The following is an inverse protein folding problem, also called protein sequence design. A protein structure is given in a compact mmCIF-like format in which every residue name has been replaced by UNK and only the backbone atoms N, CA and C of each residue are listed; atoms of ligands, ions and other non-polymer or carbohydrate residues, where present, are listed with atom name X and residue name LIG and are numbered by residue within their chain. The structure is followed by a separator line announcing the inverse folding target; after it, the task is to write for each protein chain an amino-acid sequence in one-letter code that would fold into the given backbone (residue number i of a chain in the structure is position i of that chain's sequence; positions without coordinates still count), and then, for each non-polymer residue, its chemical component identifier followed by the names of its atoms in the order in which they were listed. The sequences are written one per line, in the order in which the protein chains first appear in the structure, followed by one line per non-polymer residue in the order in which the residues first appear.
data_IF_844679140593
#
_entry.id   IF_844679140593
#
_cell.length_a   1.000
_cell.length_b   1.000
_cell.length_c   1.000
_cell.angle_alpha   90.00
_cell.angle_beta   90.00
_cell.angle_gamma   90.00
#
_symmetry.space_group_name_H-M   'P 1'
#
loop_
_entity.id
_entity.type
_entity.pdbx_description
1 polymer ?
#
# COMPACT_ATOMS: atom_id res chain seq x y z
N UNK A 1 -24.01 -20.50 -18.88
CA UNK A 1 -24.58 -21.39 -17.34
C UNK A 1 -24.19 -19.80 -16.56
N UNK A 2 -25.08 -19.44 -15.81
CA UNK A 2 -24.88 -18.35 -15.11
C UNK A 2 -24.49 -18.98 -13.65
N UNK A 3 -23.72 -19.05 -12.97
CA UNK A 3 -22.74 -19.72 -12.10
C UNK A 3 -23.80 -18.95 -10.72
N UNK A 4 -23.97 -19.73 -9.87
CA UNK A 4 -24.82 -20.01 -9.07
C UNK A 4 -24.29 -20.59 -7.66
N UNK A 5 -24.55 -19.80 -6.83
CA UNK A 5 -24.00 -20.45 -5.34
C UNK A 5 -25.83 -20.15 -4.65
N UNK A 6 -26.14 -21.39 -4.06
CA UNK A 6 -27.51 -21.70 -3.91
C UNK A 6 -28.04 -20.50 -4.34
N UNK A 7 -28.82 -19.94 -3.78
CA UNK A 7 -30.08 -18.86 -4.41
C UNK A 7 -29.51 -17.45 -5.02
N UNK A 8 -28.37 -17.81 -4.84
CA UNK A 8 -27.41 -16.31 -4.73
C UNK A 8 -27.13 -16.45 -6.45
N UNK A 9 -27.28 -15.66 -7.31
CA UNK A 9 -26.83 -15.64 -8.85
C UNK A 9 -25.24 -14.58 -9.00
N UNK A 10 -24.61 -15.25 -9.39
CA UNK A 10 -23.36 -14.18 -9.63
C UNK A 10 -23.31 -13.73 -11.14
N UNK A 11 -23.44 -12.90 -11.01
CA UNK A 11 -23.71 -11.67 -12.69
C UNK A 11 -22.79 -11.35 -13.32
N UNK A 12 -21.81 -10.39 -12.46
CA UNK A 12 -20.78 -9.74 -13.19
C UNK A 12 -19.41 -10.33 -11.35
N UNK A 13 -18.82 -9.93 -12.62
CA UNK A 13 -16.69 -10.57 -12.05
C UNK A 13 -16.19 -8.75 -11.80
N UNK A 14 -16.01 -8.74 -10.51
CA UNK A 14 -15.85 -7.13 -10.57
C UNK A 14 -14.20 -7.13 -10.39
N UNK A 15 -13.85 -8.15 -8.89
CA UNK A 15 -11.89 -8.44 -8.96
C UNK A 15 -11.79 -10.12 -8.63
N UNK A 16 -10.82 -10.25 -9.06
CA UNK A 16 -10.16 -11.22 -8.42
C UNK A 16 -8.81 -11.11 -7.91
N UNK A 17 -8.37 -11.54 -6.61
CA UNK A 17 -7.00 -11.53 -5.42
C UNK A 17 -7.11 -12.90 -4.81
N UNK A 18 -5.90 -13.02 -4.86
CA UNK A 18 -5.31 -14.12 -3.56
C UNK A 18 -6.21 -15.40 -3.42
N UNK A 19 -6.85 -15.33 -4.78
CA UNK A 19 -7.93 -16.63 -5.32
C UNK A 19 -9.02 -16.93 -4.97
N UNK A 20 -9.37 -15.67 -4.04
CA UNK A 20 -10.62 -14.71 -3.62
C UNK A 20 -11.18 -14.48 -5.30
N UNK A 21 -12.35 -14.57 -5.25
CA UNK A 21 -13.31 -13.58 -6.70
C UNK A 21 -14.62 -12.56 -5.66
N UNK A 22 -14.43 -11.22 -6.31
CA UNK A 22 -15.36 -10.47 -5.54
C UNK A 22 -16.48 -10.38 -6.86
N UNK A 23 -17.77 -10.58 -6.89
CA UNK A 23 -18.54 -10.47 -7.45
C UNK A 23 -19.64 -9.25 -7.31
N UNK A 24 -20.49 -9.01 -8.18
CA UNK A 24 -21.91 -8.44 -8.17
C UNK A 24 -22.47 -9.66 -8.38
N UNK A 25 -23.88 -9.68 -7.35
CA UNK A 25 -24.69 -10.90 -7.55
C UNK A 25 -26.34 -10.60 -7.50
N UNK A 26 -27.33 -11.25 -7.83
CA UNK A 26 -28.63 -10.88 -7.33
C UNK A 26 -29.11 -12.25 -6.56
N UNK A 27 -29.88 -11.76 -5.43
CA UNK A 27 -30.57 -12.25 -4.39
C UNK A 27 -32.07 -12.76 -4.81
N UNK A 28 -32.18 -13.89 -5.72
CA UNK A 28 -33.34 -14.12 -6.03
C UNK A 28 -34.52 -14.51 -5.42
N UNK A 29 -34.10 -14.38 -4.24
CA UNK A 29 -35.37 -14.37 -3.01
C UNK A 29 -35.68 -13.02 -2.82
N UNK A 30 -34.87 -12.08 -2.48
CA UNK A 30 -35.25 -10.69 -2.24
C UNK A 30 -35.39 -9.94 -3.10
N UNK A 31 -34.92 -10.10 -4.18
CA UNK A 31 -35.11 -9.62 -5.51
C UNK A 31 -34.23 -8.31 -5.35
N UNK A 32 -32.63 -8.66 -5.02
CA UNK A 32 -31.70 -6.95 -4.76
C UNK A 32 -30.63 -7.46 -5.23
N UNK A 33 -29.76 -6.66 -5.80
CA UNK A 33 -28.06 -6.89 -6.01
C UNK A 33 -27.58 -6.64 -4.47
N UNK A 34 -26.42 -7.84 -4.59
CA UNK A 34 -25.56 -8.14 -3.08
C UNK A 34 -23.91 -8.24 -3.83
N UNK A 35 -23.34 -8.01 -2.84
CA UNK A 35 -21.96 -8.10 -3.07
C UNK A 35 -21.50 -8.94 -2.70
N UNK A 36 -20.92 -10.38 -3.53
CA UNK A 36 -20.52 -11.48 -3.11
C UNK A 36 -18.64 -11.72 -3.22
N UNK A 37 -18.41 -12.16 -2.05
CA UNK A 37 -16.60 -12.74 -2.13
C UNK A 37 -17.20 -14.06 -2.39
N UNK A 38 -16.02 -14.81 -3.12
CA UNK A 38 -15.92 -16.28 -2.97
C UNK A 38 -14.52 -16.77 -2.97
N UNK A 39 -14.32 -18.04 -2.38
CA UNK A 39 -12.86 -19.03 -2.34
C UNK A 39 -13.75 -20.24 -2.58
N UNK A 40 -12.78 -21.04 -3.10
CA UNK A 40 -12.81 -22.59 -3.41
C UNK A 40 -13.50 -23.34 -1.60
N UNK A 41 -13.81 -24.18 -1.97
CA UNK A 41 -14.60 -24.82 -0.58
C UNK A 41 -13.53 -25.51 -0.28
N UNK A 42 -12.29 -25.49 -0.36
CA UNK A 42 -11.67 -26.36 -0.05
C UNK A 42 -10.06 -25.34 0.46
N UNK A 43 -10.56 -24.12 -0.01
CA UNK A 43 -9.45 -23.06 0.96
C UNK A 43 -9.49 -23.32 2.41
N UNK A 44 -8.13 -23.11 2.80
CA UNK A 44 -8.12 -22.98 4.31
C UNK A 44 -8.30 -22.01 5.07
N UNK A 45 -8.70 -20.74 4.32
CA UNK A 45 -9.08 -19.64 4.93
C UNK A 45 -11.15 -19.72 5.07
N UNK A 46 -11.61 -20.42 4.52
CA UNK A 46 -13.08 -20.97 5.16
C UNK A 46 -13.05 -20.80 6.18
N UNK A 47 -12.17 -21.48 7.07
CA UNK A 47 -13.27 -21.33 8.61
C UNK A 47 -12.75 -20.16 9.20
N UNK A 48 -11.74 -19.04 8.84
CA UNK A 48 -11.09 -18.05 9.57
C UNK A 48 -12.58 -16.91 8.70
N UNK A 49 -13.09 -17.33 7.58
CA UNK A 49 -13.52 -16.48 6.90
C UNK A 49 -15.01 -16.08 7.17
N UNK A 50 -15.91 -17.35 7.64
CA UNK A 50 -16.63 -17.75 7.93
C UNK A 50 -17.50 -17.16 9.88
N UNK A 51 -15.72 -17.21 10.42
CA UNK A 51 -15.65 -16.76 11.82
C UNK A 51 -15.67 -15.11 11.78
N UNK A 52 -15.15 -14.57 10.67
CA UNK A 52 -14.89 -13.34 10.91
C UNK A 52 -16.12 -12.36 9.71
N UNK A 53 -16.66 -13.38 9.13
CA UNK A 53 -17.55 -12.37 8.33
C UNK A 53 -19.03 -12.84 9.51
N UNK A 54 -19.56 -13.78 10.26
CA UNK A 54 -20.23 -13.95 11.45
C UNK A 54 -20.12 -12.57 12.43
N UNK A 55 -18.55 -12.41 13.00
CA UNK A 55 -18.31 -11.18 14.08
C UNK A 55 -18.57 -9.75 13.39
N UNK A 56 -18.27 -9.74 11.92
CA UNK A 56 -18.69 -8.45 11.32
C UNK A 56 -20.14 -8.35 11.15
N UNK A 57 -21.05 -9.30 11.12
CA UNK A 57 -22.97 -9.21 11.40
C UNK A 57 -23.25 -8.74 12.34
N UNK A 58 -22.58 -8.55 12.84
CA UNK A 58 -23.22 -8.30 14.87
C UNK A 58 -22.58 -6.68 14.81
N UNK A 59 -21.80 -6.10 13.57
CA UNK A 59 -21.32 -4.65 13.56
C UNK A 59 -22.69 -3.78 13.23
N UNK A 60 -22.77 -2.94 14.08
CA UNK A 60 -24.34 -1.82 13.38
C UNK A 60 -24.22 -0.58 13.44
N UNK A 61 -23.12 -0.20 12.88
CA UNK A 61 -23.52 1.08 12.35
C UNK A 61 -23.33 1.55 10.72
N UNK A 62 -24.49 2.87 10.78
CA UNK A 62 -24.56 2.88 9.12
C UNK A 62 -23.98 3.02 7.93
N UNK A 63 -22.49 3.64 8.88
CA UNK A 63 -21.43 3.75 7.81
C UNK A 63 -20.91 2.15 7.56
N UNK A 64 -21.09 0.98 7.80
CA UNK A 64 -20.65 -0.11 7.69
C UNK A 64 -21.87 -1.02 6.79
N UNK A 65 -20.99 -1.45 5.60
CA UNK A 65 -21.99 -2.67 4.70
C UNK A 65 -22.10 -3.85 5.29
N UNK A 66 -23.62 -4.24 5.84
CA UNK A 66 -23.66 -5.39 6.57
C UNK A 66 -23.34 -6.54 6.06
N UNK A 67 -22.52 -7.46 6.52
CA UNK A 67 -22.56 -8.66 5.82
C UNK A 67 -24.35 -9.45 6.28
N UNK A 68 -24.80 -10.11 4.77
CA UNK A 68 -26.18 -10.53 5.07
C UNK A 68 -25.92 -11.98 5.23
N UNK A 69 -25.22 -12.89 4.42
CA UNK A 69 -25.34 -14.12 4.84
C UNK A 69 -24.04 -14.85 4.38
N UNK A 70 -23.54 -16.13 4.78
CA UNK A 70 -22.98 -16.88 4.37
C UNK A 70 -23.29 -18.11 4.05
N UNK A 71 -22.58 -18.73 2.68
CA UNK A 71 -23.16 -19.54 1.90
C UNK A 71 -21.67 -20.69 1.58
N UNK A 72 -22.47 -21.80 1.10
CA UNK A 72 -21.60 -22.59 0.37
C UNK A 72 -22.02 -23.68 -0.03
N UNK A 73 -21.46 -24.12 -1.45
CA UNK A 73 -21.38 -26.14 -1.71
C UNK A 73 -20.08 -26.85 -1.65
N UNK A 74 -19.85 -27.94 -2.62
CA UNK A 74 -18.58 -28.63 -2.34
C UNK A 74 -17.60 -27.05 -3.19
N UNK A 75 -18.16 -26.31 -3.75
CA UNK A 75 -16.89 -25.82 -4.96
C UNK A 75 -16.27 -24.77 -4.07
N UNK A 76 -17.90 -24.09 -3.99
CA UNK A 76 -17.54 -22.60 -3.70
C UNK A 76 -18.12 -22.05 -2.00
N UNK A 77 -17.42 -21.66 -0.95
CA UNK A 77 -17.31 -20.67 -0.23
C UNK A 77 -17.72 -19.33 -0.22
N UNK A 78 -18.51 -18.60 -0.29
CA UNK A 78 -19.43 -17.46 0.10
C UNK A 78 -19.88 -16.53 0.58
N UNK A 79 -19.12 -15.50 1.18
CA UNK A 79 -19.64 -14.54 2.02
C UNK A 79 -20.76 -13.36 1.14
N UNK A 80 -22.08 -13.06 1.41
CA UNK A 80 -23.01 -11.97 0.83
C UNK A 80 -22.46 -10.67 1.79
N UNK A 81 -22.79 -9.81 1.36
CA UNK A 81 -22.97 -8.84 1.77
C UNK A 81 -23.89 -7.46 0.95
N UNK A 82 -24.13 -6.02 1.54
CA UNK A 82 -24.72 -5.56 0.90
C UNK A 82 -24.30 -4.67 -0.41
N UNK A 83 -24.74 -4.83 -1.54
CA UNK A 83 -24.57 -3.59 -2.65
C UNK A 83 -24.94 -2.33 -2.20
N UNK A 84 -24.24 -1.46 -2.86
CA UNK A 84 -24.41 0.27 -2.86
C UNK A 84 -23.97 0.39 -3.43
N UNK A 85 -25.10 1.29 -4.46
CA UNK A 85 -24.37 2.50 -5.56
C UNK A 85 -23.58 3.61 -4.90
N UNK A 86 -22.59 4.24 -5.21
CA UNK A 86 -22.01 5.12 -5.11
C UNK A 86 -20.84 5.17 -5.94
N UNK A 87 -19.98 6.42 -5.43
CA UNK A 87 -18.63 6.45 -6.23
C UNK A 87 -17.24 5.92 -4.73
N UNK A 88 -16.75 5.10 -5.21
CA UNK A 88 -15.46 4.69 -3.84
C UNK A 88 -14.31 6.31 -3.86
N UNK A 89 -13.64 6.50 -2.99
CA UNK A 89 -12.60 7.62 -2.73
C UNK A 89 -11.74 7.90 -3.86
N UNK A 90 -11.30 6.51 -4.24
CA UNK A 90 -10.64 6.43 -5.08
C UNK A 90 -11.00 6.83 -6.50
N UNK A 91 -11.96 6.37 -7.05
CA UNK A 91 -12.70 7.01 -8.39
C UNK A 91 -12.80 8.35 -7.90
N UNK A 92 -13.30 8.93 -6.79
CA UNK A 92 -13.58 10.20 -6.66
C UNK A 92 -12.42 11.31 -6.54
N UNK A 93 -11.51 11.17 -6.26
CA UNK A 93 -10.26 12.07 -6.28
C UNK A 93 -9.79 11.59 -7.67
N UNK A 94 -9.48 11.06 -8.54
CA UNK A 94 -9.27 10.97 -10.18
C UNK A 94 -9.09 11.91 -10.70
N UNK A 95 -8.43 12.94 -10.86
CA UNK A 95 -8.15 14.54 -11.29
C UNK A 95 -9.40 15.75 -10.46
N UNK A 96 -10.06 15.55 -9.22
CA UNK A 96 -10.56 15.99 -8.61
C UNK A 96 -10.23 16.47 -7.23
N UNK A 97 -8.50 15.69 -6.96
CA UNK A 97 -8.06 16.11 -5.32
C UNK A 97 -6.94 17.56 -5.60
N UNK A 98 -7.20 18.08 -4.48
CA UNK A 98 -8.00 17.72 -3.25
C UNK A 98 -9.61 17.65 -3.09
N UNK A 99 -10.23 16.53 -2.38
CA UNK A 99 -11.65 16.91 -2.47
C UNK A 99 -11.75 18.10 -1.11
N UNK A 100 -12.77 18.61 -1.67
CA UNK A 100 -13.23 19.80 -0.12
C UNK A 100 -13.56 19.55 0.69
N UNK A 101 -14.81 18.29 1.02
CA UNK A 101 -14.85 17.46 1.97
C UNK A 101 -13.98 16.12 2.66
N UNK A 102 -13.06 16.45 2.48
CA UNK A 102 -11.52 15.66 2.67
C UNK A 102 -11.75 15.39 4.03
N UNK A 103 -11.81 16.54 5.10
CA UNK A 103 -11.59 16.33 6.39
C UNK A 103 -12.99 15.74 7.27
N UNK A 104 -14.12 16.33 6.58
CA UNK A 104 -15.36 15.49 6.93
C UNK A 104 -15.61 13.85 6.71
N UNK A 105 -14.71 13.49 5.42
CA UNK A 105 -14.80 12.22 5.15
C UNK A 105 -14.29 11.25 6.02
N UNK A 106 -12.24 11.74 6.43
CA UNK A 106 -11.76 11.18 7.43
C UNK A 106 -12.44 10.88 8.39
N UNK A 107 -12.50 12.31 8.90
CA UNK A 107 -13.43 12.22 10.82
C UNK A 107 -15.04 11.55 10.51
N UNK A 108 -15.62 11.11 9.37
CA UNK A 108 -16.04 10.26 9.38
C UNK A 108 -15.66 7.97 9.25
N UNK A 109 -14.78 8.12 8.64
CA UNK A 109 -13.92 7.02 8.63
C UNK A 109 -13.51 6.60 9.97
N UNK A 110 -12.84 8.00 10.88
CA UNK A 110 -12.18 7.49 12.09
C UNK A 110 -13.33 7.14 13.11
N UNK A 111 -14.20 7.55 13.08
CA UNK A 111 -15.74 7.27 14.00
C UNK A 111 -15.84 5.63 13.24
N UNK A 112 -15.81 5.51 12.19
CA UNK A 112 -16.94 4.35 11.70
C UNK A 112 -15.96 2.91 12.62
N UNK A 113 -14.03 3.30 11.86
CA UNK A 113 -13.52 2.29 12.91
C UNK A 113 -13.43 2.22 14.09
N UNK A 114 -13.68 3.06 14.98
CA UNK A 114 -13.97 3.16 16.32
C UNK A 114 -14.94 2.66 17.13
N UNK A 115 -16.07 2.55 16.11
CA UNK A 115 -17.04 1.99 16.86
C UNK A 115 -17.02 0.19 16.74
N UNK A 116 -15.83 0.21 15.36
CA UNK A 116 -15.59 -1.60 15.41
C UNK A 116 -14.50 -2.19 15.52
N UNK A 117 -13.96 -1.02 15.86
CA UNK A 117 -12.69 -1.29 17.14
C UNK A 117 -13.40 -1.67 18.82
N UNK A 118 -14.33 -0.80 18.65
CA UNK A 118 -14.90 -1.02 20.33
C UNK A 118 -15.10 -2.19 20.67
N UNK A 119 -15.42 -2.77 19.36
CA UNK A 119 -16.45 -4.36 19.44
C UNK A 119 -15.29 -5.76 19.06
N UNK A 120 -14.06 -5.03 18.86
CA UNK A 120 -12.90 -5.54 18.72
C UNK A 120 -13.04 -6.26 16.74
N UNK A 121 -13.61 -5.69 16.14
CA UNK A 121 -14.14 -5.92 15.03
C UNK A 121 -13.32 -4.70 14.02
N UNK A 122 -11.98 -5.23 13.45
CA UNK A 122 -10.95 -4.78 12.51
C UNK A 122 -11.40 -4.43 11.00
N UNK A 123 -10.74 -3.56 9.89
CA UNK A 123 -11.09 -4.14 8.97
C UNK A 123 -9.78 -4.72 8.42
N UNK A 124 -8.61 -4.45 8.53
CA UNK A 124 -7.56 -4.65 8.76
C UNK A 124 -7.10 -4.87 7.46
N UNK A 125 -7.59 -4.25 6.18
CA UNK A 125 -7.09 -4.12 5.12
C UNK A 125 -7.83 -3.38 3.90
N UNK A 126 -8.33 -2.13 4.81
CA UNK A 126 -9.02 -0.69 3.82
C UNK A 126 -8.33 -0.18 2.71
N UNK A 127 -8.72 0.32 1.93
CA UNK A 127 -8.01 0.74 1.14
C UNK A 127 -9.32 2.18 0.67
N UNK A 128 -9.03 2.78 -0.13
CA UNK A 128 -9.48 4.11 -0.96
C UNK A 128 -10.55 3.62 -1.62
N UNK A 129 -10.45 2.27 -2.54
CA UNK A 129 -11.57 1.49 -2.93
C UNK A 129 -12.84 0.83 -2.25
N UNK A 130 -12.53 0.42 -0.89
CA UNK A 130 -13.16 0.19 -0.17
C UNK A 130 -14.00 1.30 0.86
N UNK A 131 -13.94 2.86 0.52
CA UNK A 131 -14.57 3.62 1.44
C UNK A 131 -15.81 4.57 -0.10
N UNK A 132 -16.77 3.92 0.21
CA UNK A 132 -17.88 4.57 -1.17
C UNK A 132 -18.79 5.95 -0.46
N UNK A 133 -18.66 6.90 -1.17
CA UNK A 133 -19.32 8.29 -0.96
C UNK A 133 -20.90 7.81 -1.70
N UNK A 134 -21.50 8.36 -0.83
CA UNK A 134 -23.56 8.12 -1.32
C UNK A 134 -23.91 9.68 -0.43
N UNK A 135 -24.68 10.10 -0.75
CA UNK A 135 -25.63 10.98 -0.76
C UNK A 135 -25.67 11.26 1.06
N UNK A 136 -26.04 10.30 1.59
CA UNK A 136 -26.22 9.98 2.94
C UNK A 136 -24.60 10.42 3.95
N UNK A 137 -23.72 10.24 3.13
CA UNK A 137 -22.26 9.78 4.00
C UNK A 137 -21.73 8.64 3.09
N UNK A 138 -20.25 8.39 4.02
CA UNK A 138 -19.36 7.54 3.50
C UNK A 138 -20.26 6.25 3.91
N UNK A 139 -19.76 5.13 2.89
CA UNK A 139 -20.00 3.35 3.61
C UNK A 139 -18.66 2.37 3.11
N UNK A 140 -18.53 1.73 4.18
CA UNK A 140 -17.24 1.19 4.14
C UNK A 140 -17.92 -0.41 4.14
N UNK A 141 -17.04 -0.69 2.73
CA UNK A 141 -17.40 -2.60 2.60
C UNK A 141 -15.99 -3.43 3.17
N UNK A 142 -16.66 -4.52 3.22
CA UNK A 142 -15.37 -5.41 3.56
C UNK A 142 -15.13 -5.83 4.97
N UNK A 143 -15.74 -5.32 5.70
CA UNK A 143 -15.71 -5.58 7.21
C UNK A 143 -16.04 -7.34 7.39
N UNK A 144 -14.89 -8.31 7.63
CA UNK A 144 -15.15 -9.39 8.26
C UNK A 144 -14.54 -10.27 6.75
N UNK A 145 -14.36 -9.75 5.87
CA UNK A 145 -13.82 -10.57 4.43
C UNK A 145 -12.40 -9.84 3.99
N UNK A 146 -12.07 -8.57 4.18
CA UNK A 146 -11.38 -7.99 3.35
C UNK A 146 -9.86 -8.56 4.44
N UNK A 147 -9.79 -8.63 5.80
CA UNK A 147 -8.35 -8.84 6.66
C UNK A 147 -8.14 -10.21 6.27
N UNK A 148 -9.32 -11.17 5.73
CA UNK A 148 -9.30 -12.54 5.31
C UNK A 148 -8.54 -13.07 4.41
N UNK A 149 -9.20 -11.90 3.21
CA UNK A 149 -8.43 -12.14 1.75
C UNK A 149 -7.12 -11.80 1.75
N UNK A 150 -6.80 -10.37 1.85
CA UNK A 150 -5.76 -9.63 1.90
C UNK A 150 -5.13 -8.90 3.11
N UNK A 151 -4.72 -10.53 4.35
CA UNK A 151 -4.02 -10.54 5.42
C UNK A 151 -3.09 -9.59 5.78
N UNK A 152 -3.01 -8.45 6.32
CA UNK A 152 -2.15 -7.21 6.75
C UNK A 152 -0.94 -8.07 7.56
N UNK A 153 0.56 -8.30 6.34
CA UNK A 153 1.60 -8.67 7.02
C UNK A 153 2.57 -7.73 7.58
N UNK A 154 2.89 -8.20 8.88
CA UNK A 154 3.82 -7.53 10.11
C UNK A 154 3.33 -6.60 10.36
N UNK A 155 2.10 -6.69 10.79
CA UNK A 155 1.18 -6.11 11.56
C UNK A 155 0.02 -6.51 11.67
N UNK A 156 -0.25 -6.02 12.66
CA UNK A 156 -2.10 -6.21 13.38
C UNK A 156 -3.27 -5.76 12.48
N UNK A 157 -4.41 -5.89 12.25
CA UNK A 157 -5.28 -5.71 12.05
C UNK A 157 -5.71 -4.30 12.05
N UNK A 158 -5.45 -3.69 13.46
CA UNK A 158 -5.99 -2.10 14.10
C UNK A 158 -4.89 -1.62 13.66
N UNK A 159 -3.40 -2.05 13.45
CA UNK A 159 -2.38 -1.28 13.11
C UNK A 159 -2.34 -0.87 11.67
N UNK A 160 -3.47 -1.89 10.58
CA UNK A 160 -3.31 -1.72 9.61
C UNK A 160 -4.43 -0.30 9.23
N UNK A 161 -5.74 -0.60 9.82
CA UNK A 161 -6.08 0.07 9.88
C UNK A 161 -6.37 1.60 10.27
N UNK A 162 -5.16 1.72 11.16
CA UNK A 162 -4.55 2.81 11.82
C UNK A 162 -3.86 3.48 10.77
N UNK A 163 -2.75 2.99 9.88
CA UNK A 163 -2.28 3.11 8.74
C UNK A 163 -3.27 3.55 7.36
N UNK A 164 -4.27 2.82 7.35
CA UNK A 164 -5.21 2.98 6.04
C UNK A 164 -5.90 4.41 6.56
N UNK A 165 -6.39 4.97 7.50
CA UNK A 165 -7.13 6.09 7.26
C UNK A 165 -6.00 7.23 6.92
N UNK A 166 -4.62 7.06 7.63
CA UNK A 166 -3.80 8.37 7.17
C UNK A 166 -3.51 8.15 5.44
N UNK A 167 -3.36 7.00 4.66
CA UNK A 167 -3.58 6.61 3.38
C UNK A 167 -4.65 6.99 2.52
N UNK A 168 -6.07 6.96 3.63
CA UNK A 168 -6.97 7.46 2.22
C UNK A 168 -6.67 9.21 2.58
N UNK A 169 -6.22 9.96 3.80
CA UNK A 169 -6.17 10.85 3.31
C UNK A 169 -5.51 11.48 3.12
N UNK A 170 -4.42 11.02 2.71
CA UNK A 170 -3.45 11.26 2.09
C UNK A 170 -4.10 11.24 0.11
N UNK A 171 -4.51 10.25 -0.02
CA UNK A 171 -5.49 10.28 -1.18
C UNK A 171 -6.60 11.02 -1.61
N UNK A 172 -6.95 11.61 -0.40
CA UNK A 172 -8.05 12.58 -0.44
C UNK A 172 -7.70 13.89 -0.88
N UNK A 173 -6.18 14.11 -0.66
CA UNK A 173 -6.02 15.23 -1.26
C UNK A 173 -4.81 15.18 -1.93
N UNK A 174 -4.43 14.11 -2.63
CA UNK A 174 -2.78 14.35 -3.63
C UNK A 174 -3.17 13.70 -4.68
N UNK A 175 -4.23 12.34 -4.52
CA UNK A 175 -5.43 11.77 -5.68
C UNK A 175 -4.05 10.30 -5.59
N UNK A 176 -3.86 10.09 -5.28
CA UNK A 176 -2.18 8.81 -5.18
C UNK A 176 -2.35 8.37 -4.30
N UNK A 177 -1.17 7.21 -3.68
CA UNK A 177 -1.47 6.05 -2.72
C UNK A 177 -0.46 6.16 -2.23
N UNK A 178 -0.39 5.89 -0.93
CA UNK A 178 1.06 6.14 0.01
C UNK A 178 1.77 4.72 0.17
N UNK A 179 0.54 3.43 0.57
CA UNK A 179 1.49 2.54 0.96
C UNK A 179 1.38 1.76 -0.01
N UNK A 180 2.37 0.02 0.00
CA UNK A 180 2.29 -1.01 -0.62
C UNK A 180 1.26 -1.73 -1.03
N UNK A 181 -0.01 -1.65 -0.31
CA UNK A 181 -1.25 -2.77 -0.48
C UNK A 181 -1.74 -1.94 -1.27
N UNK A 182 -2.74 -3.33 -2.28
CA UNK A 182 -3.44 -2.99 -3.32
C UNK A 182 -4.50 -1.70 -3.46
N UNK A 183 -4.13 -0.73 -4.35
CA UNK A 183 -5.42 0.28 -4.59
C UNK A 183 -5.41 0.99 -5.93
N UNK A 184 -6.18 1.06 -6.39
CA UNK A 184 -6.69 1.61 -8.05
C UNK A 184 -5.93 2.87 -8.30
N UNK A 185 -5.65 3.44 -6.85
CA UNK A 185 -4.85 4.65 -7.34
C UNK A 185 -3.19 4.86 -7.68
N UNK A 186 -2.98 5.50 -8.50
CA UNK A 186 -1.47 5.28 -8.51
C UNK A 186 -0.55 5.88 -7.39
N UNK A 187 0.29 5.16 -7.53
CA UNK A 187 1.77 5.36 -6.21
C UNK A 187 2.26 6.57 -5.94
N UNK A 188 1.89 7.12 -4.46
CA UNK A 188 2.60 8.00 -4.43
C UNK A 188 3.95 8.18 -4.78
N UNK A 189 4.04 9.78 -5.50
CA UNK A 189 5.96 9.79 -5.44
C UNK A 189 6.84 9.43 -4.23
N UNK A 190 8.00 9.10 -4.74
CA UNK A 190 9.01 8.58 -3.28
C UNK A 190 10.35 9.89 -3.83
N UNK A 191 10.90 10.51 -2.68
CA UNK A 191 11.94 10.90 -2.35
C UNK A 191 12.87 10.48 -1.69
N UNK A 192 14.18 9.96 -1.83
CA UNK A 192 15.09 9.84 -0.78
C UNK A 192 15.06 7.90 -0.04
N UNK A 193 13.74 7.07 -0.84
CA UNK A 193 13.23 5.86 0.05
C UNK A 193 11.87 6.36 0.38
N UNK A 194 11.20 7.48 0.73
CA UNK A 194 10.04 8.20 1.79
C UNK A 194 9.10 8.48 0.80
N UNK A 195 8.14 8.47 0.79
CA UNK A 195 6.74 9.20 0.83
C UNK A 195 7.12 10.74 0.56
N UNK A 196 6.31 11.54 -0.67
CA UNK A 196 6.41 12.74 -0.45
C UNK A 196 5.56 13.16 0.56
N UNK A 197 6.04 13.97 0.77
CA UNK A 197 4.26 14.58 1.87
C UNK A 197 2.95 15.15 0.93
N UNK A 198 1.89 15.31 1.45
CA UNK A 198 0.78 15.82 1.20
C UNK A 198 0.84 17.15 0.29
N UNK A 199 1.31 18.08 1.24
CA UNK A 199 1.86 19.26 0.78
C UNK A 199 2.92 19.52 -0.24
N UNK A 200 4.02 18.87 -0.67
CA UNK A 200 4.71 18.84 -1.70
C UNK A 200 4.17 18.15 -2.72
N UNK A 201 2.79 17.48 -3.18
CA UNK A 201 2.37 17.23 -3.95
C UNK A 201 1.31 18.14 -4.38
N UNK A 202 0.77 18.79 -3.50
CA UNK A 202 -0.55 19.54 -3.45
C UNK A 202 -0.38 21.02 -2.59
N UNK A 203 0.12 21.81 -3.57
CA UNK A 203 0.48 23.61 -2.69
C UNK A 203 -1.14 24.02 -2.11
N UNK A 204 -0.46 24.44 -1.07
CA UNK A 204 -1.55 25.17 -0.01
C UNK A 204 -2.19 24.76 0.75
N UNK A 205 -2.12 22.95 0.98
CA UNK A 205 -2.91 22.14 2.12
C UNK A 205 -2.58 22.67 3.80
N UNK A 206 -3.59 22.55 4.28
CA UNK A 206 -3.49 23.37 6.11
C UNK A 206 -2.15 21.57 6.54
N UNK A 207 -1.63 22.34 6.96
CA UNK A 207 -0.42 21.56 7.64
C UNK A 207 -1.05 20.33 8.55
N UNK A 208 -2.63 20.23 8.89
CA UNK A 208 -3.24 18.54 9.26
C UNK A 208 -2.79 17.93 8.52
N UNK A 209 -2.90 17.58 7.11
CA UNK A 209 -2.38 16.87 6.50
C UNK A 209 -1.60 15.83 6.16
N UNK A 210 -0.41 16.96 6.48
CA UNK A 210 1.22 16.35 7.04
C UNK A 210 1.26 15.64 8.05
N UNK A 211 0.90 16.44 8.84
CA UNK A 211 0.50 15.72 10.44
C UNK A 211 0.17 14.14 10.72
N UNK A 212 -1.09 14.03 9.59
CA UNK A 212 -1.82 12.87 9.73
C UNK A 212 -0.68 11.72 8.93
N UNK A 213 0.05 12.37 8.06
CA UNK A 213 0.82 11.40 7.20
C UNK A 213 1.91 10.81 8.04
N UNK A 214 2.48 12.02 8.91
CA UNK A 214 3.34 11.94 9.95
C UNK A 214 3.38 10.78 10.82
N UNK A 215 2.00 10.73 11.31
CA UNK A 215 1.06 9.94 12.54
C UNK A 215 0.84 8.15 11.99
N UNK A 216 0.48 7.91 10.64
CA UNK A 216 0.19 7.82 10.46
C UNK A 216 0.91 6.38 9.55
N UNK A 217 2.10 7.03 8.79
CA UNK A 217 2.27 6.23 7.32
C UNK A 217 3.58 5.96 8.07
N UNK A 218 4.15 4.47 8.02
CA UNK A 218 5.30 4.20 7.86
C UNK A 218 6.12 4.33 6.98
N UNK A 219 5.37 4.69 5.85
CA UNK A 219 6.36 5.36 4.14
C UNK A 219 7.07 6.81 4.34
N UNK A 220 6.16 7.61 5.26
CA UNK A 220 6.74 9.00 5.35
C UNK A 220 7.21 8.86 6.59
N UNK A 221 7.62 8.02 7.68
CA UNK A 221 7.55 8.34 9.15
C UNK A 221 7.97 6.54 9.11
N UNK A 222 9.65 6.32 8.95
CA UNK A 222 9.99 5.04 9.25
C UNK A 222 9.91 4.41 10.70
N UNK A 223 10.26 5.23 11.54
CA UNK A 223 10.48 4.64 13.14
C UNK A 223 8.63 5.03 13.74
N UNK A 224 7.59 4.94 12.92
CA UNK A 224 6.60 5.20 13.69
C UNK A 224 5.87 3.93 14.81
N UNK A 225 5.19 4.26 15.73
CA UNK A 225 4.59 3.14 16.48
C UNK A 225 2.83 3.36 15.75
N UNK A 226 2.61 2.26 15.47
CA UNK A 226 1.42 1.89 14.69
C UNK A 226 0.12 1.33 15.92
N UNK A 227 1.01 0.61 16.78
CA UNK A 227 0.04 0.38 17.97
C UNK A 227 -0.75 1.40 18.84
N UNK A 228 -1.79 2.32 18.09
CA UNK A 228 -1.99 3.65 18.80
C UNK A 228 -3.76 2.72 18.59
N UNK A 229 -4.91 3.59 19.71
CA UNK A 229 -5.95 3.58 19.37
C UNK A 229 -6.34 4.33 18.52
N UNK A 230 -7.49 3.90 17.12
CA UNK A 230 -7.80 4.78 16.32
C UNK A 230 -8.13 6.40 16.64
N UNK A 231 -8.99 6.40 17.87
CA UNK A 231 -9.64 7.65 18.44
C UNK A 231 -8.65 8.66 18.93
N UNK A 232 -7.16 8.64 19.17
CA UNK A 232 -6.33 9.31 19.12
C UNK A 232 -6.04 10.28 17.43
N UNK A 233 -6.93 9.95 16.26
CA UNK A 233 -6.46 11.21 15.36
C UNK A 233 -7.77 11.57 14.99
N UNK A 234 -8.55 11.71 16.19
CA UNK A 234 -9.58 12.52 16.00
C UNK A 234 -9.36 14.06 16.48
N UNK A 235 -7.84 14.34 16.87
CA UNK A 235 -7.34 15.34 17.60
C UNK A 235 -6.79 15.99 16.25
N UNK A 236 -6.24 15.60 14.88
CA UNK A 236 -5.97 15.95 13.51
C UNK A 236 -6.55 16.77 12.87
N UNK A 237 -7.90 16.89 13.06
CA UNK A 237 -8.14 18.08 12.27
C UNK A 237 -8.76 19.36 13.62
N UNK A 238 -8.83 19.28 14.20
CA UNK A 238 -9.32 20.31 15.91
C UNK A 238 -7.63 20.33 16.59
N UNK A 239 -7.03 20.53 15.87
CA UNK A 239 -5.71 21.50 16.46
C UNK A 239 -6.12 22.36 16.88
N UNK A 240 -5.98 23.45 17.91
CA UNK A 240 -6.45 25.13 18.59
C UNK A 240 -5.50 25.75 17.25
N UNK A 241 -6.65 26.53 16.87
CA UNK A 241 -6.30 27.82 16.05
C UNK A 241 -5.04 28.25 16.80
N UNK A 242 -3.97 28.60 16.24
CA UNK A 242 -2.84 28.76 17.04
C UNK A 242 -3.33 30.30 17.77
N UNK A 243 -3.72 30.46 18.94
CA UNK A 243 -3.54 32.30 19.43
C UNK A 243 -2.51 32.38 19.49
N UNK A 244 -2.21 33.20 18.29
CA UNK A 244 -1.50 34.33 17.93
C UNK A 244 -1.10 34.64 19.02
N UNK A 245 -0.04 34.59 19.65
CA UNK A 245 0.96 35.01 20.96
C UNK A 245 0.72 36.54 20.27
N UNK A 246 0.25 37.33 20.14
CA UNK A 246 0.67 38.93 20.40
C UNK A 246 2.23 39.07 20.93
N UNK A 247 2.91 38.97 20.42
CA UNK A 247 4.44 39.33 20.64
C UNK A 247 3.99 40.47 20.44
N UNK A 248 4.21 41.20 22.20
CA UNK A 248 4.17 43.13 22.55
C UNK A 248 5.28 43.23 21.92
N UNK A 249 4.65 44.16 20.73
CA UNK A 249 4.74 45.32 19.80
C UNK A 249 6.49 45.87 20.89
N UNK A 250 8.06 45.74 20.41
CA UNK A 250 8.30 46.61 20.86
C UNK A 250 8.68 47.46 19.92
N UNK A 251 8.38 48.51 20.96
CA UNK A 251 8.47 50.29 20.24
C UNK A 251 9.98 50.66 19.85
N UNK A 252 10.72 50.03 18.57
CA UNK A 252 11.80 50.88 18.28
C UNK A 252 11.65 51.96 18.41
N UNK A 253 12.53 52.70 18.69
CA UNK A 253 12.88 54.16 18.63
C UNK A 253 13.38 54.75 16.80
N UNK A 254 12.60 55.43 16.44
CA UNK A 254 13.28 55.69 15.22
C UNK A 254 14.27 56.19 14.55
N UNK A 255 14.36 54.57 13.89
CA UNK A 255 15.74 54.92 13.52
C UNK A 255 15.61 55.64 12.25
N UNK A 256 16.60 56.58 12.14
CA UNK A 256 16.84 57.47 11.03
C UNK A 256 18.06 56.31 9.52
N UNK A 257 17.85 55.69 8.99
CA UNK A 257 18.02 54.73 8.27
C UNK A 257 18.04 55.72 6.93
N UNK A 258 19.11 56.67 6.49
CA UNK A 258 18.53 57.54 5.04
C UNK A 258 18.22 56.12 3.98
N UNK A 259 17.56 56.37 3.13
CA UNK A 259 16.84 55.95 1.86
C UNK A 259 18.04 55.64 1.02
N UNK A 260 18.95 55.15 0.79
CA UNK A 260 20.06 54.89 0.27
C UNK A 260 20.75 53.63 0.63
N UNK A 261 20.71 53.75 2.14
CA UNK A 261 21.22 52.33 2.66
C UNK A 261 20.47 51.02 2.48
N UNK A 262 18.77 51.42 2.14
CA UNK A 262 18.03 50.36 1.88
C UNK A 262 17.57 49.84 0.72
N UNK A 263 18.47 50.62 -0.53
CA UNK A 263 18.57 50.45 -1.96
C UNK A 263 19.64 49.46 -2.02
N UNK A 264 20.86 49.72 -1.88
CA UNK A 264 22.20 48.70 -1.30
C UNK A 264 21.85 47.37 -0.78
N UNK A 265 21.15 47.28 -0.25
CA UNK A 265 20.81 45.89 0.72
C UNK A 265 19.96 45.21 -0.27
N UNK A 266 18.81 45.94 -1.06
CA UNK A 266 18.50 45.07 -1.96
C UNK A 266 18.88 44.91 -3.21
N UNK A 267 19.53 45.32 -3.82
CA UNK A 267 20.08 44.93 -4.64
C UNK A 267 21.39 43.81 -4.68
N UNK A 268 22.13 43.78 -2.78
CA UNK A 268 22.67 42.72 -2.88
C UNK A 268 22.14 41.49 -2.87
N UNK A 269 20.62 41.18 -2.23
CA UNK A 269 20.23 40.25 -2.15
C UNK A 269 19.21 39.80 -4.02
N UNK A 270 18.82 40.78 -4.68
CA UNK A 270 18.52 40.12 -6.21
C UNK A 270 19.37 39.85 -6.57
N UNK A 271 21.11 40.10 -6.88
CA UNK A 271 22.28 39.84 -7.56
C UNK A 271 22.63 38.19 -6.83
N UNK A 272 22.46 37.55 -5.71
CA UNK A 272 23.07 36.47 -5.55
C UNK A 272 21.60 35.84 -5.49
N UNK A 273 20.47 35.96 -5.73
CA UNK A 273 19.47 35.57 -6.49
C UNK A 273 19.60 34.96 -8.08
N UNK A 274 20.10 35.78 -8.65
CA UNK A 274 20.20 36.18 -10.53
C UNK A 274 21.31 34.86 -10.31
N UNK A 275 22.40 35.36 -9.71
CA UNK A 275 23.61 34.06 -10.38
C UNK A 275 23.33 32.91 -9.76
N UNK A 276 22.49 32.64 -8.59
CA UNK A 276 21.83 30.82 -8.42
C UNK A 276 21.22 30.69 -9.17
N UNK A 277 20.27 31.17 -10.06
CA UNK A 277 19.54 30.80 -10.80
C UNK A 277 20.69 30.35 -12.69
N UNK A 278 21.47 31.24 -12.85
CA UNK A 278 22.34 30.99 -14.12
C UNK A 278 23.12 29.73 -14.01
N UNK A 279 23.25 29.08 -12.54
CA UNK A 279 24.07 27.82 -12.44
C UNK A 279 23.45 26.69 -12.76
N UNK A 280 22.16 26.77 -12.49
CA UNK A 280 21.05 25.48 -12.44
C UNK A 280 20.54 25.51 -13.80
N UNK A 281 20.77 26.58 -14.80
CA UNK A 281 19.94 26.61 -16.34
C UNK A 281 21.35 25.96 -17.19
N UNK A 282 22.50 26.31 -17.21
CA UNK A 282 23.73 26.04 -18.09
C UNK A 282 23.99 24.26 -17.69
N UNK A 283 23.53 23.30 -17.13
CA UNK A 283 23.67 21.97 -17.44
C UNK A 283 22.33 21.42 -17.87
N UNK A 284 21.60 21.60 -18.52
CA UNK A 284 20.39 21.16 -19.16
C UNK A 284 19.73 21.42 -20.10
N UNK A 285 20.80 21.24 -21.52
CA UNK A 285 20.52 21.59 -22.50
C UNK A 285 21.59 20.42 -23.38
N UNK A 286 20.89 19.54 -23.94
CA UNK A 286 20.64 18.65 -24.83
C UNK A 286 19.83 18.12 -24.83
N UNK A 287 19.82 18.82 -26.82
CA UNK A 287 18.16 17.98 -27.47
C UNK A 287 18.19 17.00 -27.44
N UNK A 288 16.66 16.33 -27.56
CA UNK A 288 16.58 15.13 -28.40
C UNK A 288 15.68 15.12 -29.76
N UNK A 289 16.27 14.24 -30.63
CA UNK A 289 15.41 14.50 -32.35
C UNK A 289 14.35 14.03 -32.33
N UNK A 290 13.28 14.70 -32.89
CA UNK A 290 12.11 14.27 -33.18
C UNK A 290 11.87 13.00 -34.00
N UNK A 291 11.64 11.84 -33.87
CA UNK A 291 10.46 11.04 -34.27
C UNK A 291 9.59 10.84 -33.63
N UNK A 292 8.88 11.48 -34.89
CA UNK A 292 7.05 11.05 -34.61
C UNK A 292 6.19 9.14 -34.95
N UNK A 293 5.73 8.55 -34.46
CA UNK A 293 5.40 7.43 -34.30
C UNK A 293 3.75 7.44 -33.26
N UNK A 294 2.64 7.48 -34.04
CA UNK A 294 1.79 6.82 -33.67
C UNK A 294 1.18 6.05 -32.63
N UNK A 295 -0.02 7.07 -31.69
CA UNK A 295 -0.85 6.28 -31.23
C UNK A 295 -1.20 5.11 -31.10
N UNK A 296 -1.19 4.38 -30.20
CA UNK A 296 -1.52 3.21 -29.55
C UNK A 296 -2.33 3.44 -27.85
N UNK A 297 -3.66 3.59 -27.57
CA UNK A 297 -3.80 4.09 -26.33
C UNK A 297 -4.06 2.59 -26.15
N UNK A 298 -2.86 1.95 -25.00
CA UNK A 298 -3.31 0.76 -23.83
C UNK A 298 -2.65 1.03 -22.83
N UNK A 299 -3.43 1.67 -22.07
CA UNK A 299 -3.11 2.56 -20.68
C UNK A 299 -2.46 1.20 -19.74
N UNK A 300 -0.85 1.01 -19.28
CA UNK A 300 -0.47 0.22 -18.98
C UNK A 300 -0.81 0.11 -17.26
N UNK A 301 -1.61 -0.34 -16.64
CA UNK A 301 -1.70 -0.73 -15.40
C UNK A 301 -0.69 -1.03 -14.57
N UNK A 302 -0.19 -0.03 -14.05
CA UNK A 302 1.45 0.16 -13.35
C UNK A 302 1.06 -0.68 -11.95
N UNK A 303 0.29 -1.76 -11.99
CA UNK A 303 -0.47 -3.26 -10.91
C UNK A 303 1.38 -3.57 -10.41
N UNK A 304 1.42 -4.18 -9.30
CA UNK A 304 2.73 -4.90 -8.69
C UNK A 304 2.12 -6.52 -9.29
N UNK A 305 3.00 -6.79 -10.29
CA UNK A 305 2.51 -8.00 -11.38
C UNK A 305 3.81 -8.88 -10.88
N UNK A 306 3.08 -10.08 -11.02
CA UNK A 306 4.10 -10.88 -10.68
C UNK A 306 4.88 -11.37 -11.80
N UNK A 307 6.30 -11.11 -11.52
CA UNK A 307 6.94 -10.80 -12.19
C UNK A 307 7.70 -12.26 -12.99
N UNK A 308 8.00 -12.46 -14.49
CA UNK A 308 8.07 -13.77 -15.53
C UNK A 308 9.52 -14.08 -14.78
N UNK A 309 9.85 -15.52 -14.18
CA UNK A 309 10.92 -16.15 -14.09
C UNK A 309 11.01 -17.19 -14.88
N UNK A 310 12.67 -16.73 -15.03
CA UNK A 310 13.14 -17.86 -16.27
C UNK A 310 13.86 -18.95 -15.67
N UNK A 311 14.46 -18.62 -14.35
CA UNK A 311 14.73 -19.71 -13.78
C UNK A 311 15.22 -19.50 -12.24
N UNK A 312 14.74 -20.64 -11.24
CA UNK A 312 15.32 -20.46 -9.69
C UNK A 312 16.23 -21.86 -9.72
N UNK A 313 17.03 -20.95 -9.05
CA UNK A 313 18.34 -22.09 -8.41
C UNK A 313 18.73 -21.64 -6.87
N UNK A 314 19.24 -22.91 -6.52
CA UNK A 314 20.31 -22.64 -5.18
C UNK A 314 21.17 -22.72 -5.30
N UNK A 315 22.13 -21.73 -4.99
CA UNK A 315 23.60 -21.32 -4.50
C UNK A 315 24.20 -22.30 -3.65
N UNK A 316 24.90 -22.88 -4.17
CA UNK A 316 25.35 -23.99 -2.34
C UNK A 316 26.71 -23.20 -1.83
N UNK A 317 27.54 -23.41 -0.90
CA UNK A 317 28.78 -23.12 -0.73
C UNK A 317 30.32 -23.43 -1.21
N UNK A 318 29.82 -23.76 -2.46
CA UNK A 318 30.75 -23.62 -3.83
C UNK A 318 30.63 -23.29 -4.91
N UNK A 319 29.71 -22.31 -4.86
CA UNK A 319 29.39 -21.13 -5.43
C UNK A 319 28.87 -22.28 -6.95
N UNK A 320 28.34 -23.38 -7.11
CA UNK A 320 27.75 -24.10 -8.06
C UNK A 320 25.86 -23.64 -8.34
N UNK A 321 25.03 -23.03 -8.89
CA UNK A 321 23.92 -23.17 -9.14
C UNK A 321 22.89 -24.09 -9.35
N UNK A 322 22.68 -24.95 -8.79
CA UNK A 322 21.73 -26.19 -8.53
C UNK A 322 20.54 -25.74 -8.97
N UNK A 323 19.90 -26.07 -10.57
CA UNK A 323 18.81 -25.68 -10.64
C UNK A 323 17.43 -26.72 -10.20
N UNK A 324 16.55 -25.43 -9.94
CA UNK A 324 14.99 -25.98 -9.12
C UNK A 324 14.12 -25.78 -10.19
N UNK A 325 13.37 -27.05 -10.65
CA UNK A 325 12.41 -27.40 -11.16
C UNK A 325 11.32 -26.44 -11.19
N UNK A 326 9.91 -26.16 -11.80
CA UNK A 326 8.95 -24.77 -11.35
C UNK A 326 8.20 -25.48 -10.53
N UNK A 327 7.70 -25.03 -9.54
CA UNK A 327 6.52 -25.88 -9.17
C UNK A 327 7.52 -26.59 -7.99
N UNK A 328 8.60 -26.89 -7.54
CA UNK A 328 8.98 -27.79 -6.65
C UNK A 328 9.51 -27.56 -5.06
N UNK A 329 8.66 -27.98 -4.17
CA UNK A 329 9.88 -27.99 -3.46
C UNK A 329 10.97 -28.40 -2.97
N UNK A 330 11.97 -27.41 -2.04
CA UNK A 330 13.31 -27.71 -2.36
C UNK A 330 13.74 -27.32 -1.06
N UNK A 331 14.69 -27.24 -0.31
CA UNK A 331 15.79 -27.75 0.81
C UNK A 331 17.03 -26.16 0.36
N UNK A 332 17.19 -25.91 1.25
CA UNK A 332 18.41 -24.58 1.41
C UNK A 332 19.16 -24.85 2.65
N UNK A 333 20.14 -24.78 2.72
CA UNK A 333 21.02 -24.89 4.12
C UNK A 333 21.61 -23.68 4.14
N UNK A 334 21.68 -23.33 5.59
CA UNK A 334 22.01 -22.19 6.08
C UNK A 334 23.13 -21.60 5.39
N UNK A 335 23.20 -20.59 5.26
CA UNK A 335 24.37 -19.61 4.01
C UNK A 335 24.41 -20.10 3.10
N UNK A 336 23.64 -20.66 2.39
CA UNK A 336 22.75 -20.86 0.74
C UNK A 336 22.13 -20.04 0.55
N UNK A 337 22.07 -19.98 -0.64
CA UNK A 337 21.27 -18.64 -1.39
C UNK A 337 20.62 -19.21 -2.53
N UNK A 338 18.84 -18.58 -2.72
CA UNK A 338 18.10 -18.65 -3.85
C UNK A 338 18.56 -17.51 -4.49
N UNK A 339 18.92 -17.86 -6.07
CA UNK A 339 19.28 -16.99 -6.90
C UNK A 339 17.86 -17.45 -8.17
N UNK A 340 17.09 -16.52 -8.32
CA UNK A 340 15.79 -16.59 -9.24
C UNK A 340 16.38 -15.02 -10.40
N UNK A 341 16.38 -15.93 -11.86
CA UNK A 341 16.58 -15.15 -12.74
C UNK A 341 15.37 -14.85 -13.20
N UNK A 342 15.39 -13.39 -13.68
CA UNK A 342 13.39 -12.41 -14.19
C UNK A 342 14.03 -13.11 -15.74
N UNK A 343 12.92 -13.16 -16.21
CA UNK A 343 13.12 -13.32 -17.84
C UNK A 343 13.28 -11.80 -18.38
N UNK A 344 13.24 -10.49 -17.85
CA UNK A 344 13.59 -9.43 -18.47
C UNK A 344 13.94 -8.51 -17.13
N UNK A 345 14.65 -7.45 -16.84
CA UNK A 345 14.78 -6.58 -16.08
C UNK A 345 14.12 -5.70 -15.76
N UNK A 346 13.38 -6.20 -14.59
CA UNK A 346 12.58 -5.82 -13.95
C UNK A 346 12.59 -5.15 -12.92
N UNK A 347 12.17 -3.93 -11.87
CA UNK A 347 12.20 -3.29 -10.53
C UNK A 347 11.42 -3.93 -9.66
N UNK A 348 11.88 -4.83 -8.86
CA UNK A 348 11.30 -5.79 -8.20
C UNK A 348 11.07 -4.96 -6.64
N UNK A 349 9.53 -5.03 -6.22
CA UNK A 349 9.07 -3.99 -5.49
C UNK A 349 8.75 -5.38 -3.51
N UNK A 350 8.60 -6.13 -4.19
CA UNK A 350 8.26 -7.62 -2.99
C UNK A 350 8.50 -8.64 -3.64
N UNK A 351 9.20 -9.28 -2.83
CA UNK A 351 9.28 -11.07 -2.49
C UNK A 351 8.47 -11.89 -1.53
N UNK A 352 7.57 -13.10 -2.29
CA UNK A 352 7.01 -13.91 -0.85
C UNK A 352 7.88 -15.12 -1.17
N UNK A 353 7.90 -15.57 -0.18
CA UNK A 353 8.46 -16.94 0.46
C UNK A 353 7.56 -17.62 1.71
N UNK A 354 7.72 -19.28 1.02
CA UNK A 354 6.73 -19.56 2.07
C UNK A 354 8.20 -20.65 2.34
N UNK A 355 7.91 -20.81 4.19
CA UNK A 355 9.11 -21.29 4.76
C UNK A 355 8.34 -22.74 5.23
N UNK A 356 9.07 -23.37 5.76
CA UNK A 356 8.21 -24.52 6.55
C UNK A 356 8.67 -24.45 7.87
N UNK A 357 9.23 -23.78 8.37
CA UNK A 357 10.07 -23.29 9.45
C UNK A 357 9.68 -22.07 9.44
N UNK A 358 9.55 -21.06 11.07
CA UNK A 358 9.84 -20.13 11.14
C UNK A 358 10.91 -19.83 12.16
N UNK A 359 11.34 -18.26 12.31
CA UNK A 359 12.85 -18.16 12.74
C UNK A 359 14.24 -18.25 12.31
N UNK A 360 13.53 -18.08 10.72
CA UNK A 360 14.89 -17.88 9.41
C UNK A 360 15.08 -16.31 9.39
N UNK A 361 16.16 -16.23 8.67
CA UNK A 361 16.54 -14.50 8.83
C UNK A 361 16.71 -14.73 7.19
N UNK A 362 16.39 -14.12 6.34
CA UNK A 362 16.36 -13.80 4.93
C UNK A 362 16.87 -12.22 4.44
N UNK A 363 17.86 -12.44 3.51
CA UNK A 363 18.48 -10.95 3.45
C UNK A 363 17.71 -11.03 1.71
N UNK A 364 17.13 -10.10 0.80
CA UNK A 364 17.03 -9.97 -0.26
C UNK A 364 18.08 -8.97 -1.20
N UNK A 365 18.55 -9.42 -1.99
CA UNK A 365 19.56 -8.10 -3.09
C UNK A 365 18.07 -8.29 -4.58
N UNK A 366 18.82 -7.57 -5.26
CA UNK A 366 18.57 -7.23 -6.83
C UNK A 366 19.60 -7.05 -7.05
N UNK A 367 20.04 -7.85 -8.88
CA UNK A 367 21.41 -7.06 -9.36
C UNK A 367 21.20 -7.31 -10.67
N UNK A 368 21.74 -7.05 -11.46
CA UNK A 368 21.81 -6.90 -13.08
C UNK A 368 22.30 -8.24 -13.60
N UNK A 369 23.01 -8.53 -12.30
CA UNK A 369 24.55 -10.42 -13.00
C UNK A 369 24.27 -10.55 -11.27
N UNK A 370 24.22 -12.25 -11.49
CA UNK A 370 24.06 -13.47 -10.12
C UNK A 370 25.52 -12.84 -9.89
N UNK A 371 25.23 -12.48 -8.47
CA UNK A 371 25.74 -12.76 -7.67
C UNK A 371 26.24 -14.02 -6.56
N UNK A 372 27.16 -14.45 -5.86
CA UNK A 372 27.40 -15.62 -5.00
C UNK A 372 27.78 -14.75 -3.67
N UNK A 373 28.19 -13.70 -3.48
CA UNK A 373 28.81 -12.92 -1.70
C UNK A 373 27.52 -12.23 -1.60
N UNK A 374 27.30 -12.18 -0.38
CA UNK A 374 26.25 -10.96 0.09
C UNK A 374 27.10 -9.53 0.30
N UNK A 375 26.75 -8.43 -0.21
CA UNK A 375 26.74 -7.37 -0.03
C UNK A 375 25.90 -6.38 -0.17
N UNK A 376 26.19 -4.81 0.30
CA UNK A 376 24.66 -3.94 0.33
C UNK A 376 24.30 -3.03 -1.44
N UNK A 377 25.37 -3.80 -1.58
CA UNK A 377 24.71 -3.39 -2.92
C UNK A 377 23.31 -4.44 -3.88
N UNK A 378 22.83 -3.74 -4.48
CA UNK A 378 21.13 -3.88 -4.80
C UNK A 378 20.17 -4.43 -3.41
N UNK A 379 20.55 -4.52 -2.00
CA UNK A 379 19.71 -4.71 -1.22
C UNK A 379 18.30 -4.45 -1.50
N UNK A 380 17.13 -5.13 -1.36
CA UNK A 380 16.05 -4.99 -1.51
C UNK A 380 15.33 -4.72 0.23
N UNK A 381 15.58 -5.43 0.57
CA UNK A 381 15.42 -5.31 1.93
C UNK A 381 16.20 -7.14 2.99
N UNK A 382 16.12 -7.03 4.67
CA UNK A 382 16.33 -7.58 5.26
C UNK A 382 15.25 -8.29 6.27
N UNK A 383 14.97 -9.68 6.65
CA UNK A 383 13.95 -10.10 7.56
C UNK A 383 14.43 -10.63 8.58
N UNK A 384 14.68 -10.67 9.60
CA UNK A 384 14.87 -11.39 10.97
C UNK A 384 13.72 -12.37 11.36
N UNK A 385 13.97 -13.54 12.22
CA UNK A 385 12.86 -14.12 12.34
C UNK A 385 11.41 -14.61 11.41
N UNK A 386 11.69 -14.44 10.39
CA UNK A 386 10.92 -14.62 9.62
C UNK A 386 9.65 -15.67 9.90
N UNK A 387 8.58 -15.49 9.62
CA UNK A 387 7.21 -16.40 9.59
C UNK A 387 7.66 -17.48 8.88
N UNK A 388 6.37 -18.54 8.97
CA UNK A 388 6.52 -19.32 8.01
C UNK A 388 5.89 -19.13 6.71
N UNK A 389 5.31 -18.13 6.19
CA UNK A 389 5.40 -17.20 4.92
C UNK A 389 6.15 -15.69 5.57
N UNK A 390 7.12 -15.11 4.16
CA UNK A 390 7.85 -14.29 4.61
C UNK A 390 7.54 -13.56 3.61
N UNK A 391 7.36 -12.12 3.68
CA UNK A 391 7.70 -11.14 1.89
C UNK A 391 8.29 -10.09 2.61
N UNK A 392 9.44 -9.88 1.87
CA UNK A 392 10.83 -9.54 1.47
C UNK A 392 10.50 -8.12 0.77
N UNK A 393 10.58 -6.73 1.43
CA UNK A 393 10.47 -6.01 1.04
C UNK A 393 11.00 -4.58 1.69
N UNK A 394 12.11 -3.80 0.89
CA UNK A 394 12.52 -2.72 1.00
C UNK A 394 12.29 -1.00 1.24
N UNK A 395 13.24 -0.48 1.27
CA UNK A 395 12.55 1.39 1.37
C UNK A 395 13.29 1.60 -0.14
N UNK A 396 13.75 0.86 -1.00
CA UNK A 396 13.83 1.53 -2.09
C UNK A 396 13.56 0.54 -3.36
N UNK A 397 12.81 0.66 -4.23
CA UNK A 397 13.04 -0.31 -5.71
C UNK A 397 14.00 -0.42 -5.68
N UNK A 398 14.34 -1.98 -6.02
CA UNK A 398 15.80 -2.09 -7.42
C UNK A 398 15.53 -2.89 -8.38
N UNK A 399 16.14 -2.39 -9.06
CA UNK A 399 16.22 -3.02 -10.87
C UNK A 399 16.59 -3.76 -11.24
N UNK A 400 16.64 -4.93 -11.69
CA UNK A 400 17.60 -5.65 -11.90
C UNK A 400 16.94 -6.74 -13.04
N UNK A 401 18.11 -8.27 -13.15
CA UNK A 401 17.72 -9.41 -13.91
C UNK A 401 17.74 -10.44 -13.03
N UNK A 402 18.41 -10.35 -11.75
CA UNK A 402 18.58 -11.52 -10.96
C UNK A 402 18.41 -10.65 -9.27
N UNK A 403 17.44 -11.41 -9.14
CA UNK A 403 17.01 -11.69 -7.43
C UNK A 403 17.64 -12.57 -6.51
N UNK A 404 18.91 -12.17 -5.57
CA UNK A 404 19.29 -12.86 -4.92
C UNK A 404 18.53 -13.10 -3.11
N UNK A 405 18.42 -14.29 -2.49
CA UNK A 405 17.45 -14.51 -1.03
C UNK A 405 18.96 -14.83 -0.08
N UNK A 406 19.67 -14.95 0.42
CA UNK A 406 20.14 -15.20 1.23
C UNK A 406 19.63 -15.90 2.25
N UNK A 407 19.81 -17.12 3.19
CA UNK A 407 18.85 -17.79 3.98
C UNK A 407 19.59 -18.16 5.07
N UNK A 408 19.98 -17.71 6.38
CA UNK A 408 20.43 -17.91 7.83
C UNK A 408 19.66 -18.50 8.75
N UNK A 409 19.50 -19.88 9.09
CA UNK A 409 18.83 -20.56 9.80
C UNK A 409 19.94 -20.36 11.27
N UNK A 410 19.02 -19.94 12.46
CA UNK A 410 19.36 -19.65 13.47
C UNK A 410 19.79 -20.89 14.27
N UNK A 411 21.01 -21.27 14.60
CA UNK A 411 21.44 -22.91 14.66
C UNK A 411 21.72 -23.96 14.20
N UNK A 412 21.52 -23.03 12.50
CA UNK A 412 22.13 -24.58 11.75
C UNK A 412 20.88 -24.62 11.40
N UNK A 413 21.31 -26.00 10.01
CA UNK A 413 20.12 -27.02 9.71
C UNK A 413 19.23 -26.35 8.29
N UNK A 414 18.65 -27.09 8.00
CA UNK A 414 17.59 -26.93 6.27
C UNK A 414 16.35 -26.23 6.76
N UNK A 415 16.15 -25.31 5.88
CA UNK A 415 14.89 -25.11 5.42
C UNK A 415 14.50 -25.38 4.35
N UNK A 416 12.77 -25.60 4.03
CA UNK A 416 12.12 -26.36 2.84
C UNK A 416 11.45 -24.75 3.05
N UNK A 417 11.46 -24.82 0.92
CA UNK A 417 10.90 -23.50 0.35
C UNK A 417 9.75 -24.40 -0.60
N UNK A 418 8.76 -23.88 -0.21
CA UNK A 418 7.35 -24.27 -0.75
C UNK A 418 6.90 -23.74 -2.14
N UNK A 419 7.37 -22.05 -2.04
CA UNK A 419 6.87 -20.95 -3.31
C UNK A 419 8.05 -20.11 -2.66
N UNK A 420 8.14 -19.04 -4.02
CA UNK A 420 9.23 -17.90 -4.08
C UNK A 420 8.83 -17.10 -5.06
N UNK A 421 7.90 -16.25 -5.08
CA UNK A 421 6.85 -15.22 -6.17
C UNK A 421 7.97 -13.74 -5.96
N UNK A 422 8.11 -13.17 -7.05
CA UNK A 422 9.05 -11.54 -7.32
C UNK A 422 7.09 -11.05 -7.38
N UNK A 423 7.48 -9.61 -7.33
CA UNK A 423 6.51 -8.44 -7.95
C UNK A 423 7.10 -7.42 -7.96
N UNK A 424 7.08 -6.90 -8.94
CA UNK A 424 7.47 -5.18 -9.15
C UNK A 424 6.73 -4.98 -10.70
N UNK A 425 7.49 -3.84 -11.30
CA UNK A 425 6.71 -2.95 -12.12
C UNK A 425 7.91 -3.48 -13.68
N UNK A 426 6.94 -3.16 -14.62
CA UNK A 426 8.51 -3.03 -15.70
C UNK A 426 9.68 -1.72 -15.85
N UNK A 427 10.85 -2.25 -15.88
CA UNK A 427 11.51 -1.36 -15.85
C UNK A 427 11.29 -0.20 -16.93
#
# INVERSE_FOLDING_TARGET
MVKQLEHYELTERIKQVNGATWWRGWDSKLERDVSIWTIPATDPRVLKLRASAAAAANLHDPRVLRVLDVVGDENLFGVISEWIHGVTIAERVLGRAPLADAEQIIQSLIDCLAVAHGQQIHHGALTADDVVLTSSGIRVRGFGIASVINEPFGITEDQADFSAVGAIGYAAVTATWPLLTNCSLPAAPTAAGLVALPSQLTPKLPNCWDNLAHLTLPTVNPNLNLARPIIELNNVFTAPKSKFINLPTIDLPPSTISRSGLIAAVATIASLLIVGSVLVFSSLSTSPTTNSLEDNQTGTDLRNELLPVAQVSVIDNENEPKLIPAGAVFSVAAGQAIQIQLRERRTVQRIEIDLTVAGVNLLAQVTDAAITEKSDVGKLGEITEAASTAIVFGPRFVTGNFLTIWVEVPGGGNVQISRVAAYGTPS
#
